data_IF_529134933828
#
_entry.id   IF_529134933828
#
_cell.length_a   1.000
_cell.length_b   1.000
_cell.length_c   1.000
_cell.angle_alpha   90.00
_cell.angle_beta   90.00
_cell.angle_gamma   90.00
#
_symmetry.space_group_name_H-M   'P 1'
#
loop_
_entity.id
_entity.type
_entity.pdbx_description
1 polymer ?
#
# COMPACT_ATOMS: atom_id res chain seq x y z
N UNK A 1 -44.44 202.42 -206.26
CA UNK A 1 -42.63 201.97 -205.75
C UNK A 1 -41.85 202.69 -206.83
N UNK A 2 -40.53 203.13 -206.15
CA UNK A 2 -39.32 202.79 -206.96
C UNK A 2 -38.78 202.16 -207.01
N UNK A 3 -37.98 201.80 -208.25
CA UNK A 3 -36.97 200.75 -208.51
C UNK A 3 -36.63 200.04 -207.19
N UNK A 4 -35.79 201.40 -206.05
CA UNK A 4 -34.89 200.87 -205.03
C UNK A 4 -35.63 200.27 -203.88
N UNK A 5 -36.84 200.84 -203.80
CA UNK A 5 -37.80 200.65 -202.78
C UNK A 5 -38.06 199.06 -202.96
N UNK A 6 -38.21 198.84 -204.06
CA UNK A 6 -38.69 197.25 -204.40
C UNK A 6 -37.36 195.79 -204.14
N UNK A 7 -36.03 196.89 -204.57
CA UNK A 7 -35.15 195.81 -204.37
C UNK A 7 -34.81 195.74 -202.76
N UNK A 8 -34.58 196.96 -201.82
CA UNK A 8 -35.06 196.39 -200.29
C UNK A 8 -35.54 195.71 -199.93
N UNK A 9 -37.32 195.69 -200.56
CA UNK A 9 -38.52 195.12 -199.61
C UNK A 9 -37.76 193.27 -200.46
N UNK A 10 -37.19 193.21 -201.44
CA UNK A 10 -37.23 191.74 -202.03
C UNK A 10 -35.96 191.14 -201.21
N UNK A 11 -34.87 191.94 -201.00
CA UNK A 11 -33.85 191.65 -199.81
C UNK A 11 -34.20 191.02 -198.68
N UNK A 12 -35.70 191.65 -197.75
CA UNK A 12 -36.09 191.67 -196.52
C UNK A 12 -36.39 190.49 -196.31
N UNK A 13 -37.42 190.28 -197.74
CA UNK A 13 -38.21 189.11 -197.90
C UNK A 13 -37.49 187.52 -198.16
N UNK A 14 -36.30 187.48 -198.88
CA UNK A 14 -35.41 186.53 -198.93
C UNK A 14 -34.78 186.51 -197.74
N UNK A 15 -34.30 187.66 -196.54
CA UNK A 15 -34.01 187.52 -195.29
C UNK A 15 -34.67 186.32 -194.16
N UNK A 16 -36.30 187.38 -193.77
CA UNK A 16 -37.67 186.41 -193.68
C UNK A 16 -37.76 184.68 -193.88
N UNK A 17 -37.76 184.59 -195.49
CA UNK A 17 -37.64 183.54 -196.13
C UNK A 17 -36.76 182.24 -195.38
N UNK A 18 -35.54 183.15 -195.37
CA UNK A 18 -34.37 182.50 -194.91
C UNK A 18 -34.26 182.04 -193.56
N UNK A 19 -34.77 183.31 -192.41
CA UNK A 19 -34.81 182.89 -191.10
C UNK A 19 -35.87 181.57 -190.66
N UNK A 20 -37.15 181.57 -191.89
CA UNK A 20 -38.39 180.84 -191.60
C UNK A 20 -37.68 179.83 -191.74
N UNK A 21 -37.01 179.56 -192.86
CA UNK A 21 -36.56 178.04 -193.35
C UNK A 21 -35.31 177.81 -191.78
N UNK A 22 -35.17 178.36 -191.54
CA UNK A 22 -33.70 177.84 -190.26
C UNK A 22 -34.30 177.88 -189.21
N UNK A 23 -36.10 178.39 -188.87
CA UNK A 23 -36.93 177.86 -187.78
C UNK A 23 -37.63 176.89 -188.24
N UNK A 24 -37.77 176.48 -188.86
CA UNK A 24 -38.30 175.13 -189.83
C UNK A 24 -37.39 174.45 -189.38
N UNK A 25 -36.07 174.45 -190.17
CA UNK A 25 -34.93 173.68 -189.90
C UNK A 25 -34.62 172.99 -188.47
N UNK A 26 -34.57 174.15 -187.37
CA UNK A 26 -34.57 173.91 -185.90
C UNK A 26 -35.68 172.99 -185.38
N UNK A 27 -36.84 173.97 -185.81
CA UNK A 27 -38.39 172.69 -184.82
C UNK A 27 -38.14 171.62 -185.47
N UNK A 28 -37.83 170.72 -186.64
CA UNK A 28 -37.58 169.78 -187.31
C UNK A 28 -36.77 168.89 -186.57
N UNK A 29 -35.30 169.48 -186.69
CA UNK A 29 -34.48 169.32 -185.37
C UNK A 29 -35.04 168.89 -183.96
N UNK A 30 -35.62 169.66 -183.77
CA UNK A 30 -36.35 169.72 -182.28
C UNK A 30 -37.54 168.22 -181.83
N UNK A 31 -37.96 168.29 -183.21
CA UNK A 31 -38.99 167.34 -182.81
C UNK A 31 -38.33 166.09 -183.20
N UNK A 32 -37.32 165.70 -184.19
CA UNK A 32 -36.46 164.83 -184.30
C UNK A 32 -35.87 164.12 -183.00
N UNK A 33 -35.46 165.24 -181.76
CA UNK A 33 -34.81 165.03 -181.34
C UNK A 33 -35.85 164.40 -179.82
N UNK A 34 -36.78 165.17 -179.93
CA UNK A 34 -37.90 164.94 -178.96
C UNK A 34 -38.45 163.51 -179.40
N UNK A 35 -38.51 162.89 -180.40
CA UNK A 35 -39.12 161.88 -180.87
C UNK A 35 -37.96 161.04 -180.76
N UNK A 36 -36.81 160.69 -180.91
CA UNK A 36 -35.75 160.50 -180.36
C UNK A 36 -35.45 160.34 -178.60
N UNK A 37 -35.25 161.17 -178.34
CA UNK A 37 -36.12 160.95 -176.85
C UNK A 37 -37.08 160.02 -176.15
N UNK A 38 -38.37 160.51 -176.89
CA UNK A 38 -39.19 159.69 -176.24
C UNK A 38 -38.95 158.09 -176.87
N UNK A 39 -38.97 157.47 -178.34
CA UNK A 39 -38.53 156.07 -178.35
C UNK A 39 -37.56 155.95 -177.25
N UNK A 40 -36.31 156.27 -177.15
CA UNK A 40 -35.61 156.09 -175.96
C UNK A 40 -36.24 155.56 -174.70
N UNK A 41 -37.22 156.83 -173.99
CA UNK A 41 -37.51 156.45 -172.90
C UNK A 41 -38.46 155.47 -172.85
N UNK A 42 -39.42 155.08 -174.61
CA UNK A 42 -40.36 154.11 -174.04
C UNK A 42 -39.44 153.06 -174.47
N UNK A 43 -38.40 152.60 -175.00
CA UNK A 43 -37.56 151.58 -175.23
C UNK A 43 -37.21 151.33 -173.29
N UNK A 44 -36.62 152.10 -173.01
CA UNK A 44 -36.18 152.38 -171.59
C UNK A 44 -37.13 151.87 -170.50
N UNK A 45 -38.12 152.40 -170.68
CA UNK A 45 -39.49 151.84 -169.91
C UNK A 45 -39.92 150.32 -170.09
N UNK A 46 -40.09 149.69 -171.38
CA UNK A 46 -40.20 148.74 -172.20
C UNK A 46 -39.20 147.58 -171.35
N UNK A 47 -38.10 147.73 -171.42
CA UNK A 47 -36.90 147.03 -170.69
C UNK A 47 -36.61 147.36 -169.14
N UNK A 48 -36.74 147.94 -168.46
CA UNK A 48 -37.27 148.11 -167.20
C UNK A 48 -38.55 147.50 -166.33
N UNK A 49 -39.52 147.31 -167.32
CA UNK A 49 -40.66 146.77 -167.39
C UNK A 49 -40.37 145.17 -167.51
N UNK A 50 -39.84 144.67 -168.36
CA UNK A 50 -39.01 143.23 -168.75
C UNK A 50 -38.47 142.81 -167.52
N UNK A 51 -37.52 143.93 -167.12
CA UNK A 51 -36.81 143.28 -165.69
C UNK A 51 -37.69 143.54 -164.65
N UNK A 52 -38.26 143.96 -164.76
CA UNK A 52 -39.50 144.22 -162.81
C UNK A 52 -40.25 142.63 -162.96
N UNK A 53 -40.51 142.36 -164.24
CA UNK A 53 -41.48 140.68 -164.51
C UNK A 53 -40.67 139.38 -164.33
N UNK A 54 -39.17 139.89 -164.82
CA UNK A 54 -37.93 139.02 -164.88
C UNK A 54 -37.49 138.70 -163.04
N UNK A 55 -37.20 139.78 -162.30
CA UNK A 55 -36.88 139.61 -160.94
C UNK A 55 -37.87 139.41 -160.29
N UNK A 56 -39.45 139.44 -160.76
CA UNK A 56 -40.46 139.12 -159.98
C UNK A 56 -40.77 137.48 -160.15
N UNK A 57 -40.27 137.12 -161.62
CA UNK A 57 -40.41 135.34 -161.57
C UNK A 57 -39.26 134.76 -160.86
N UNK A 58 -38.24 135.19 -160.70
CA UNK A 58 -36.87 135.00 -160.06
C UNK A 58 -37.21 134.88 -158.48
N UNK A 59 -38.10 135.76 -158.06
CA UNK A 59 -38.42 135.31 -156.67
C UNK A 59 -39.16 134.78 -156.66
N UNK A 60 -40.24 134.45 -157.05
CA UNK A 60 -41.77 133.57 -157.35
C UNK A 60 -41.00 132.21 -157.17
N UNK A 61 -39.61 131.90 -158.14
CA UNK A 61 -39.17 130.55 -158.27
C UNK A 61 -38.03 130.50 -157.32
N UNK A 62 -37.81 131.47 -156.44
CA UNK A 62 -36.79 130.93 -155.71
C UNK A 62 -37.76 130.87 -154.20
N UNK A 63 -38.83 131.65 -153.87
CA UNK A 63 -39.97 131.06 -153.07
C UNK A 63 -40.11 129.72 -153.05
N UNK A 64 -40.65 129.05 -154.41
CA UNK A 64 -41.19 127.47 -154.66
C UNK A 64 -40.31 127.00 -154.14
N UNK A 65 -39.14 126.79 -154.57
CA UNK A 65 -37.77 126.22 -154.38
C UNK A 65 -37.49 126.15 -152.99
N UNK A 66 -37.32 127.29 -151.75
CA UNK A 66 -37.36 127.20 -150.70
C UNK A 66 -38.78 126.78 -150.07
N UNK A 67 -39.94 127.06 -150.75
CA UNK A 67 -40.89 126.02 -150.22
C UNK A 67 -40.34 124.51 -150.04
N UNK A 68 -40.48 123.88 -151.47
CA UNK A 68 -39.68 122.35 -151.31
C UNK A 68 -38.33 122.12 -150.74
N UNK A 69 -37.75 122.63 -150.53
CA UNK A 69 -36.49 123.00 -149.83
C UNK A 69 -36.84 122.50 -148.24
N UNK A 70 -37.70 123.14 -147.79
CA UNK A 70 -38.57 123.14 -146.52
C UNK A 70 -38.86 122.19 -146.37
N UNK A 71 -40.08 121.74 -147.14
CA UNK A 71 -40.91 120.19 -147.00
C UNK A 71 -39.86 118.67 -147.37
N UNK A 72 -38.69 118.97 -148.07
CA UNK A 72 -37.89 117.58 -148.09
C UNK A 72 -37.09 117.79 -146.97
N UNK A 73 -36.48 118.78 -146.00
CA UNK A 73 -36.20 119.06 -144.80
C UNK A 73 -37.08 118.52 -144.02
N UNK A 74 -38.18 118.91 -143.52
CA UNK A 74 -39.00 118.36 -143.15
C UNK A 74 -39.61 116.97 -143.39
N UNK A 75 -39.84 116.56 -144.39
CA UNK A 75 -39.21 115.02 -144.78
C UNK A 75 -38.33 114.18 -144.34
N UNK A 76 -37.30 114.97 -144.39
CA UNK A 76 -36.04 113.71 -143.81
C UNK A 76 -36.05 114.01 -142.34
N UNK A 77 -36.50 115.27 -141.90
CA UNK A 77 -36.20 114.86 -140.04
C UNK A 77 -37.40 114.08 -139.61
N UNK A 78 -38.80 113.84 -140.44
CA UNK A 78 -39.45 112.77 -140.20
C UNK A 78 -38.86 111.61 -140.00
N UNK A 79 -37.86 111.19 -141.15
CA UNK A 79 -37.23 110.24 -141.44
C UNK A 79 -36.42 109.44 -140.13
N UNK A 80 -35.59 110.63 -140.03
CA UNK A 80 -34.71 110.86 -138.97
C UNK A 80 -34.95 110.12 -137.48
N UNK A 81 -36.14 110.92 -137.96
CA UNK A 81 -36.86 111.04 -136.06
C UNK A 81 -37.43 109.86 -135.90
N UNK A 82 -37.91 109.10 -136.70
CA UNK A 82 -39.04 107.96 -137.57
C UNK A 82 -37.81 106.62 -136.95
N UNK A 83 -36.63 106.43 -137.97
CA UNK A 83 -35.61 106.11 -137.66
C UNK A 83 -34.90 106.06 -136.19
N UNK A 84 -34.47 106.92 -135.59
CA UNK A 84 -34.09 106.99 -134.63
C UNK A 84 -35.18 106.35 -133.08
N UNK A 85 -36.53 106.54 -133.53
CA UNK A 85 -37.52 106.20 -132.71
C UNK A 85 -37.22 104.57 -132.79
N UNK A 86 -37.56 103.99 -133.96
CA UNK A 86 -37.49 102.75 -134.43
C UNK A 86 -36.60 101.69 -133.73
N UNK A 87 -35.14 102.54 -133.51
CA UNK A 87 -33.64 102.06 -133.39
C UNK A 87 -33.87 101.47 -132.03
N UNK A 88 -34.40 102.47 -131.19
CA UNK A 88 -34.27 102.79 -129.69
C UNK A 88 -35.34 101.81 -129.60
N UNK A 89 -36.61 101.63 -130.44
CA UNK A 89 -37.66 100.46 -129.44
C UNK A 89 -36.99 99.46 -129.70
N UNK A 90 -36.30 98.82 -131.33
CA UNK A 90 -35.93 97.83 -130.95
C UNK A 90 -34.78 97.34 -130.17
N UNK A 91 -33.52 98.76 -129.70
CA UNK A 91 -32.74 98.41 -128.68
C UNK A 91 -33.35 97.89 -127.54
N UNK A 92 -34.19 98.44 -126.98
CA UNK A 92 -35.13 98.25 -125.80
C UNK A 92 -35.84 97.39 -126.09
N UNK A 93 -36.41 96.94 -126.74
CA UNK A 93 -36.78 95.36 -127.13
C UNK A 93 -35.97 93.80 -126.98
N UNK A 94 -35.00 94.20 -128.22
CA UNK A 94 -33.80 93.17 -127.54
C UNK A 94 -33.37 93.36 -126.16
N UNK A 95 -33.26 94.75 -125.57
CA UNK A 95 -32.69 94.73 -124.02
C UNK A 95 -33.43 93.63 -123.18
N UNK A 96 -34.74 93.92 -123.12
CA UNK A 96 -35.58 93.05 -122.21
C UNK A 96 -35.73 91.81 -122.72
N UNK A 97 -36.19 91.70 -124.07
CA UNK A 97 -36.26 89.58 -124.60
C UNK A 97 -34.85 89.31 -123.98
N UNK A 98 -33.52 89.63 -124.16
CA UNK A 98 -32.31 89.15 -123.70
C UNK A 98 -31.99 88.94 -122.26
N UNK A 99 -32.66 90.41 -121.40
CA UNK A 99 -32.52 90.19 -119.71
C UNK A 99 -33.54 88.98 -119.53
N UNK A 100 -34.91 88.90 -120.08
CA UNK A 100 -36.08 88.16 -119.48
C UNK A 100 -35.16 86.40 -120.02
N UNK A 101 -34.93 86.09 -121.29
CA UNK A 101 -34.00 85.14 -121.67
C UNK A 101 -33.18 84.71 -120.82
N UNK A 102 -31.79 85.60 -120.00
CA UNK A 102 -31.21 85.23 -119.27
C UNK A 102 -31.64 85.08 -118.01
N UNK A 103 -32.44 85.63 -117.83
CA UNK A 103 -33.42 85.61 -116.03
C UNK A 103 -34.27 84.04 -116.07
N UNK A 104 -34.84 83.84 -117.43
CA UNK A 104 -35.32 82.25 -117.38
C UNK A 104 -34.21 81.63 -117.40
N UNK A 105 -33.48 81.21 -118.07
CA UNK A 105 -32.44 79.92 -117.84
C UNK A 105 -31.68 80.40 -116.26
N UNK A 106 -31.31 80.94 -115.76
CA UNK A 106 -30.74 81.30 -114.71
C UNK A 106 -31.66 80.43 -113.63
N UNK A 107 -33.61 81.00 -113.73
CA UNK A 107 -34.73 80.40 -112.95
C UNK A 107 -34.29 79.10 -112.87
N UNK A 108 -34.27 78.46 -114.71
CA UNK A 108 -34.68 77.03 -114.72
C UNK A 108 -33.39 76.41 -114.04
N UNK A 109 -31.85 76.67 -114.11
CA UNK A 109 -30.82 75.98 -113.67
C UNK A 109 -30.46 75.98 -111.71
N UNK A 110 -31.48 77.40 -111.18
CA UNK A 110 -31.82 77.43 -110.28
C UNK A 110 -32.50 76.26 -109.51
N UNK A 111 -33.98 75.76 -110.61
CA UNK A 111 -34.71 75.18 -110.12
C UNK A 111 -34.11 73.34 -109.67
N UNK A 112 -33.25 73.48 -111.33
CA UNK A 112 -32.50 71.91 -111.37
C UNK A 112 -31.40 72.09 -109.98
N UNK A 113 -30.69 72.91 -109.78
CA UNK A 113 -29.47 72.83 -108.84
C UNK A 113 -30.28 73.06 -107.30
N UNK A 114 -31.92 73.57 -107.11
CA UNK A 114 -32.35 73.26 -105.79
C UNK A 114 -33.45 71.55 -105.96
N UNK A 115 -33.37 71.15 -106.77
CA UNK A 115 -33.73 69.71 -107.00
C UNK A 115 -32.69 68.50 -106.74
N UNK A 116 -32.02 68.55 -107.27
CA UNK A 116 -30.55 68.20 -107.12
C UNK A 116 -30.04 68.04 -105.74
N UNK A 117 -29.92 69.00 -105.20
CA UNK A 117 -29.77 69.38 -103.89
C UNK A 117 -30.34 68.19 -102.62
N UNK A 118 -32.10 68.56 -103.19
CA UNK A 118 -33.27 67.91 -102.27
C UNK A 118 -32.84 66.41 -102.73
N UNK A 119 -32.38 65.77 -103.93
CA UNK A 119 -32.19 64.58 -103.93
C UNK A 119 -31.22 64.07 -103.35
N UNK A 120 -29.88 64.65 -103.07
CA UNK A 120 -28.22 64.50 -102.71
C UNK A 120 -28.94 64.67 -101.12
N UNK A 121 -29.57 65.17 -100.68
CA UNK A 121 -29.88 65.15 -99.20
C UNK A 121 -30.63 63.81 -99.04
N UNK A 122 -31.70 63.31 -99.85
CA UNK A 122 -32.51 62.13 -99.74
C UNK A 122 -31.88 60.78 -99.59
N UNK A 123 -31.04 61.27 -100.51
CA UNK A 123 -29.86 60.11 -100.48
C UNK A 123 -29.15 59.67 -99.79
N UNK A 124 -28.44 61.20 -99.10
CA UNK A 124 -27.60 61.00 -97.66
C UNK A 124 -28.38 60.19 -96.66
N UNK A 125 -29.64 60.88 -96.55
CA UNK A 125 -30.57 60.22 -95.29
C UNK A 125 -30.72 58.50 -95.56
N UNK A 126 -31.08 58.43 -97.13
CA UNK A 126 -31.40 57.01 -97.13
C UNK A 126 -29.87 56.08 -96.92
N UNK A 127 -28.67 56.48 -97.12
CA UNK A 127 -27.42 56.06 -97.23
C UNK A 127 -27.54 55.84 -95.39
N UNK A 128 -27.30 56.73 -94.96
CA UNK A 128 -27.43 57.04 -93.23
C UNK A 128 -28.68 55.92 -92.36
N UNK A 129 -29.62 55.85 -92.47
CA UNK A 129 -30.54 54.97 -92.28
C UNK A 129 -30.08 53.44 -92.77
N UNK A 130 -29.76 52.98 -93.92
CA UNK A 130 -28.83 52.11 -94.36
C UNK A 130 -27.67 51.30 -93.44
N UNK A 131 -27.09 52.32 -93.43
CA UNK A 131 -25.68 52.15 -92.66
C UNK A 131 -26.14 51.49 -90.88
N UNK A 132 -26.91 52.83 -90.34
CA UNK A 132 -27.53 52.48 -89.36
C UNK A 132 -28.41 51.18 -88.99
N UNK A 133 -28.99 50.51 -90.00
CA UNK A 133 -29.87 49.00 -90.10
C UNK A 133 -28.64 48.14 -90.51
N UNK A 134 -27.67 48.18 -91.14
CA UNK A 134 -26.67 47.19 -91.41
C UNK A 134 -25.97 46.96 -89.92
N UNK A 135 -25.52 47.67 -88.77
CA UNK A 135 -24.79 47.85 -87.98
C UNK A 135 -25.82 47.49 -86.98
N UNK A 136 -27.77 47.90 -86.65
CA UNK A 136 -28.16 47.00 -85.79
C UNK A 136 -28.23 45.66 -85.92
N UNK A 137 -28.26 45.20 -87.55
CA UNK A 137 -28.59 43.86 -88.11
C UNK A 137 -26.95 42.95 -88.12
N UNK A 138 -25.81 43.29 -87.97
CA UNK A 138 -24.70 43.05 -87.51
C UNK A 138 -24.81 42.99 -85.57
N UNK A 139 -25.12 43.88 -85.05
CA UNK A 139 -25.36 43.36 -83.76
C UNK A 139 -25.90 42.47 -83.24
N UNK A 140 -27.29 42.15 -83.92
CA UNK A 140 -28.03 41.11 -83.57
C UNK A 140 -26.97 40.18 -83.88
N UNK A 141 -26.63 39.44 -85.11
CA UNK A 141 -26.34 38.79 -85.53
C UNK A 141 -24.81 38.38 -84.55
N UNK A 142 -24.62 39.22 -84.07
CA UNK A 142 -23.25 39.04 -82.73
C UNK A 142 -23.88 38.66 -81.82
N UNK A 143 -25.27 39.28 -81.16
CA UNK A 143 -25.49 38.91 -79.91
C UNK A 143 -26.27 37.55 -79.97
N UNK A 144 -26.67 36.74 -81.46
CA UNK A 144 -27.22 35.84 -81.45
C UNK A 144 -26.06 34.81 -81.16
N UNK A 145 -24.83 34.91 -82.27
CA UNK A 145 -23.64 33.80 -82.04
C UNK A 145 -22.99 34.03 -80.70
N UNK A 146 -22.97 34.84 -79.69
CA UNK A 146 -22.60 35.01 -78.69
C UNK A 146 -23.76 33.89 -77.55
N UNK A 147 -24.76 34.08 -78.02
CA UNK A 147 -26.26 33.29 -77.10
C UNK A 147 -25.54 31.63 -77.28
N UNK A 148 -25.51 31.46 -78.88
CA UNK A 148 -25.15 30.44 -78.82
C UNK A 148 -24.24 29.50 -78.36
N UNK A 149 -23.07 30.54 -78.38
CA UNK A 149 -21.52 30.00 -77.80
C UNK A 149 -22.00 29.68 -76.10
N UNK A 150 -22.55 30.84 -76.04
CA UNK A 150 -22.78 30.51 -74.06
C UNK A 150 -23.47 29.46 -73.79
N UNK A 151 -24.64 29.13 -74.84
CA UNK A 151 -25.30 27.82 -74.71
C UNK A 151 -24.63 26.35 -75.03
N UNK A 152 -23.68 26.65 -75.76
CA UNK A 152 -22.71 25.68 -76.06
C UNK A 152 -21.72 25.53 -75.06
N UNK A 153 -20.92 26.35 -74.40
CA UNK A 153 -20.31 26.02 -73.24
C UNK A 153 -21.58 25.30 -72.30
N UNK A 154 -22.47 25.91 -71.62
CA UNK A 154 -23.21 25.48 -70.70
C UNK A 154 -23.68 24.12 -70.66
N UNK A 155 -24.10 24.02 -72.12
CA UNK A 155 -24.02 22.35 -72.13
C UNK A 155 -22.97 21.58 -72.02
N UNK A 156 -21.63 21.91 -72.40
CA UNK A 156 -20.70 21.47 -72.27
C UNK A 156 -20.51 21.11 -70.89
N UNK A 157 -20.41 21.99 -70.19
CA UNK A 157 -20.59 22.26 -68.38
C UNK A 157 -21.16 21.25 -67.71
N UNK A 158 -22.67 20.96 -67.96
CA UNK A 158 -23.47 20.16 -67.53
C UNK A 158 -23.13 18.72 -68.08
N UNK A 159 -23.10 18.29 -69.17
CA UNK A 159 -22.67 17.39 -69.49
C UNK A 159 -21.08 16.88 -68.31
N UNK A 160 -20.20 17.49 -67.86
CA UNK A 160 -18.86 17.60 -67.50
C UNK A 160 -19.08 17.34 -66.67
N UNK A 161 -20.14 17.58 -65.36
CA UNK A 161 -21.19 17.37 -64.32
C UNK A 161 -21.45 16.26 -64.18
N UNK A 162 -22.46 16.08 -65.00
CA UNK A 162 -22.86 14.88 -64.89
C UNK A 162 -22.15 13.78 -64.90
N UNK A 163 -20.84 13.92 -66.26
CA UNK A 163 -20.20 12.56 -65.95
C UNK A 163 -19.21 12.14 -64.83
N UNK A 164 -18.56 13.63 -64.32
CA UNK A 164 -18.23 13.63 -62.71
C UNK A 164 -18.65 13.22 -62.07
N UNK A 165 -20.36 13.30 -61.73
CA UNK A 165 -21.85 13.25 -60.83
C UNK A 165 -21.48 11.25 -60.42
N UNK A 166 -21.67 10.94 -62.50
CA UNK A 166 -22.14 9.52 -62.26
C UNK A 166 -20.73 8.60 -62.23
N UNK A 167 -19.79 9.39 -61.91
CA UNK A 167 -18.19 8.52 -62.20
C UNK A 167 -17.94 8.59 -60.35
N UNK A 168 -18.55 9.48 -59.48
CA UNK A 168 -18.11 9.60 -58.19
C UNK A 168 -19.35 8.88 -57.70
N UNK A 169 -20.69 8.48 -58.00
CA UNK A 169 -21.98 7.69 -57.82
C UNK A 169 -21.30 6.02 -57.89
N UNK A 170 -21.08 6.15 -59.14
CA UNK A 170 -20.03 4.51 -59.49
C UNK A 170 -19.15 4.24 -58.26
N UNK A 171 -18.09 5.06 -57.78
CA UNK A 171 -16.82 5.08 -57.19
C UNK A 171 -17.46 4.83 -56.08
N UNK A 172 -18.26 5.56 -55.45
CA UNK A 172 -19.24 5.25 -54.26
C UNK A 172 -19.57 3.84 -54.15
N UNK A 173 -20.43 3.54 -54.59
CA UNK A 173 -21.02 2.39 -54.96
C UNK A 173 -20.18 0.90 -54.79
N UNK A 174 -18.84 1.31 -55.51
CA UNK A 174 -18.44 -0.08 -55.83
C UNK A 174 -17.37 0.12 -54.04
N UNK A 175 -16.67 1.18 -53.82
CA UNK A 175 -15.68 1.30 -52.56
C UNK A 175 -17.07 0.44 -51.45
N UNK A 176 -18.65 1.21 -50.93
CA UNK A 176 -19.26 0.71 -50.68
C UNK A 176 -19.92 -0.99 -50.27
N UNK A 177 -19.51 -1.25 -51.42
CA UNK A 177 -19.75 -2.84 -51.87
C UNK A 177 -18.54 -3.04 -51.38
N UNK A 178 -17.43 -2.84 -51.66
CA UNK A 178 -16.10 -3.73 -51.12
C UNK A 178 -16.09 -3.77 -49.51
N UNK A 179 -16.06 -2.31 -48.83
CA UNK A 179 -16.73 -2.06 -47.37
C UNK A 179 -17.51 -3.46 -47.23
N UNK A 180 -18.17 -3.85 -47.23
CA UNK A 180 -19.40 -4.51 -46.63
C UNK A 180 -18.67 -5.83 -46.85
N UNK A 181 -18.56 -6.53 -48.37
CA UNK A 181 -17.74 -7.17 -48.37
C UNK A 181 -16.60 -7.59 -47.36
N UNK A 182 -15.56 -6.85 -47.11
CA UNK A 182 -14.47 -7.13 -46.36
C UNK A 182 -15.06 -7.02 -44.69
N UNK A 183 -16.08 -6.50 -44.15
CA UNK A 183 -17.31 -6.30 -42.78
C UNK A 183 -17.52 -7.88 -42.73
N UNK A 184 -18.49 -8.37 -44.29
CA UNK A 184 -18.98 -10.03 -44.06
C UNK A 184 -17.65 -10.85 -43.67
N UNK A 185 -16.44 -10.76 -44.31
CA UNK A 185 -15.31 -11.42 -44.07
C UNK A 185 -14.63 -11.70 -43.24
N UNK A 186 -14.68 -10.29 -42.48
CA UNK A 186 -14.68 -10.34 -40.93
C UNK A 186 -15.25 -11.08 -39.67
N UNK A 187 -16.82 -10.40 -40.53
CA UNK A 187 -17.75 -11.13 -39.34
C UNK A 187 -17.59 -12.92 -39.15
N UNK A 188 -17.29 -13.21 -40.88
CA UNK A 188 -17.31 -14.34 -41.09
C UNK A 188 -16.09 -15.28 -40.00
N UNK A 189 -14.56 -14.34 -40.21
CA UNK A 189 -13.88 -14.99 -39.69
C UNK A 189 -13.81 -15.03 -38.23
N UNK A 190 -14.47 -13.92 -37.64
CA UNK A 190 -14.99 -13.69 -35.99
C UNK A 190 -15.76 -14.82 -35.84
N UNK A 191 -17.02 -14.95 -36.37
CA UNK A 191 -17.43 -16.61 -36.11
C UNK A 191 -17.03 -17.72 -35.90
N UNK A 192 -16.29 -18.08 -37.19
CA UNK A 192 -15.14 -18.91 -37.20
C UNK A 192 -14.36 -19.17 -36.15
N UNK A 193 -13.78 -17.96 -35.35
CA UNK A 193 -13.03 -18.27 -34.06
C UNK A 193 -13.70 -18.74 -32.76
N UNK A 194 -15.38 -17.88 -32.91
CA UNK A 194 -16.41 -18.26 -31.35
C UNK A 194 -16.45 -19.83 -31.68
N UNK A 195 -16.36 -20.29 -33.10
CA UNK A 195 -16.76 -21.39 -32.98
C UNK A 195 -15.37 -22.63 -32.38
N UNK A 196 -14.47 -22.10 -32.97
CA UNK A 196 -13.06 -22.91 -32.39
C UNK A 196 -12.85 -22.84 -31.16
N UNK A 197 -13.15 -21.21 -30.11
CA UNK A 197 -12.48 -21.13 -29.15
C UNK A 197 -14.01 -22.23 -27.72
N UNK A 198 -15.00 -22.46 -28.26
CA UNK A 198 -16.32 -22.63 -27.84
C UNK A 198 -15.62 -24.40 -27.44
N UNK A 199 -15.69 -25.05 -28.63
CA UNK A 199 -15.15 -26.40 -28.83
C UNK A 199 -13.70 -26.43 -28.22
N UNK A 200 -13.22 -25.72 -28.31
CA UNK A 200 -11.41 -25.66 -27.32
C UNK A 200 -12.03 -25.48 -25.80
N UNK A 201 -12.90 -24.70 -25.28
CA UNK A 201 -13.73 -24.55 -23.99
C UNK A 201 -14.14 -25.96 -23.56
N UNK A 202 -15.05 -26.17 -24.18
CA UNK A 202 -16.21 -27.56 -24.34
C UNK A 202 -14.75 -28.99 -24.17
N UNK A 203 -13.54 -29.02 -24.73
CA UNK A 203 -12.66 -30.27 -24.87
C UNK A 203 -11.93 -30.00 -23.73
N UNK A 204 -11.22 -28.73 -23.21
CA UNK A 204 -10.83 -28.30 -21.39
C UNK A 204 -11.89 -29.01 -20.67
N UNK A 205 -13.16 -28.45 -20.82
CA UNK A 205 -14.21 -28.56 -19.49
C UNK A 205 -14.75 -30.03 -19.39
N UNK A 206 -14.47 -30.97 -20.47
CA UNK A 206 -14.51 -32.13 -20.42
C UNK A 206 -13.22 -33.20 -20.20
N UNK A 207 -12.23 -32.51 -19.95
CA UNK A 207 -10.83 -33.18 -19.61
C UNK A 207 -10.76 -32.67 -18.12
N UNK A 208 -11.04 -31.59 -17.47
CA UNK A 208 -11.55 -31.40 -16.05
C UNK A 208 -13.09 -32.33 -15.47
N UNK A 209 -13.59 -32.43 -16.08
CA UNK A 209 -15.03 -33.61 -15.79
C UNK A 209 -14.07 -34.72 -15.45
N UNK A 210 -13.63 -35.41 -17.00
CA UNK A 210 -12.70 -36.47 -16.52
C UNK A 210 -11.40 -36.84 -15.69
N UNK A 211 -10.60 -35.56 -15.43
CA UNK A 211 -9.85 -35.45 -14.38
C UNK A 211 -10.82 -35.79 -12.43
N UNK A 212 -11.40 -34.97 -12.71
CA UNK A 212 -12.45 -34.91 -11.41
C UNK A 212 -13.08 -36.13 -11.39
N UNK A 213 -13.91 -36.90 -12.22
CA UNK A 213 -14.30 -38.28 -12.09
C UNK A 213 -13.01 -39.34 -11.85
N UNK A 214 -11.71 -39.40 -12.30
CA UNK A 214 -10.87 -39.91 -12.24
C UNK A 214 -10.61 -39.70 -10.83
N UNK A 215 -10.12 -38.04 -10.06
CA UNK A 215 -9.86 -38.55 -9.04
C UNK A 215 -10.50 -38.77 -8.00
N UNK A 216 -12.43 -38.92 -7.78
CA UNK A 216 -13.28 -39.13 -7.18
C UNK A 216 -13.15 -40.83 -7.00
N UNK A 217 -12.93 -41.44 -8.05
CA UNK A 217 -13.08 -42.90 -8.44
C UNK A 217 -11.89 -43.26 -7.31
N UNK A 218 -10.52 -42.62 -7.60
CA UNK A 218 -9.38 -43.35 -6.76
C UNK A 218 -9.69 -42.94 -5.24
N UNK A 219 -10.47 -41.37 -4.72
CA UNK A 219 -10.52 -41.61 -3.48
C UNK A 219 -12.23 -42.55 -3.03
N UNK A 220 -13.00 -42.80 -3.99
CA UNK A 220 -13.63 -44.52 -3.68
C UNK A 220 -12.95 -45.10 -3.47
N UNK A 221 -11.79 -45.79 -4.50
CA UNK A 221 -11.21 -46.86 -4.56
C UNK A 221 -10.31 -46.69 -2.77
N UNK A 222 -9.47 -45.52 -2.56
CA UNK A 222 -8.83 -45.32 -1.30
C UNK A 222 -10.34 -45.85 -0.32
N UNK A 223 -10.92 -45.04 -0.35
CA UNK A 223 -11.89 -45.15 0.87
C UNK A 223 -12.46 -46.68 0.98
N UNK A 224 -12.64 -47.40 0.03
CA UNK A 224 -12.91 -49.00 0.02
C UNK A 224 -11.89 -49.92 0.87
N UNK A 225 -10.26 -49.11 0.32
CA UNK A 225 -8.96 -50.13 1.34
C UNK A 225 -8.90 -49.74 2.44
N UNK A 226 -9.16 -48.50 3.04
CA UNK A 226 -8.88 -47.55 4.46
C UNK A 226 -10.02 -48.74 5.19
N UNK A 227 -11.41 -48.80 4.48
CA UNK A 227 -12.44 -49.36 5.18
C UNK A 227 -12.19 -51.23 5.55
N UNK A 228 -11.46 -51.43 4.56
CA UNK A 228 -11.15 -53.33 4.73
C UNK A 228 -9.83 -53.13 5.65
N UNK A 229 -8.67 -52.02 5.62
CA UNK A 229 -8.00 -52.36 6.73
C UNK A 229 -8.44 -51.79 8.52
N UNK A 230 -9.20 -51.08 8.19
CA UNK A 230 -9.55 -50.78 9.47
C UNK A 230 -10.54 -51.93 9.97
N UNK A 231 -11.37 -52.92 8.96
CA UNK A 231 -12.05 -54.02 9.73
C UNK A 231 -10.85 -55.17 9.94
N UNK A 232 -9.61 -54.73 9.19
CA UNK A 232 -8.39 -55.82 10.07
C UNK A 232 -7.97 -55.47 11.04
N UNK A 233 -7.26 -54.33 11.08
CA UNK A 233 -7.05 -53.52 12.23
C UNK A 233 -8.29 -53.86 13.24
N UNK A 234 -9.43 -53.66 13.57
CA UNK A 234 -10.06 -53.83 14.45
C UNK A 234 -10.28 -55.42 14.74
N UNK A 235 -10.41 -56.53 13.72
CA UNK A 235 -10.39 -57.84 14.03
C UNK A 235 -8.77 -58.14 14.57
N UNK A 236 -7.80 -57.22 14.23
CA UNK A 236 -6.39 -57.68 15.46
C UNK A 236 -6.53 -56.83 16.55
N UNK A 237 -6.99 -55.79 16.90
CA UNK A 237 -7.40 -55.72 17.92
C UNK A 237 -8.68 -56.15 18.60
N UNK A 238 -9.16 -56.85 18.22
CA UNK A 238 -10.29 -57.27 19.07
C UNK A 238 -9.22 -59.32 19.57
N UNK A 239 -8.40 -59.40 18.86
CA UNK A 239 -7.84 -60.79 19.18
C UNK A 239 -7.24 -60.17 20.57
N UNK A 240 -6.17 -58.88 20.78
CA UNK A 240 -5.13 -58.82 21.41
C UNK A 240 -5.71 -58.27 22.42
N UNK A 241 -7.30 -57.83 22.21
CA UNK A 241 -8.10 -57.70 23.66
C UNK A 241 -8.54 -58.63 24.48
N UNK A 242 -8.73 -59.91 23.70
CA UNK A 242 -8.79 -61.40 24.04
C UNK A 242 -7.76 -61.56 25.02
N UNK A 243 -6.46 -61.73 24.13
CA UNK A 243 -5.77 -62.03 24.68
C UNK A 243 -4.74 -61.36 26.02
N UNK A 244 -5.04 -59.92 26.34
CA UNK A 244 -4.67 -58.86 27.17
C UNK A 244 -5.85 -59.37 28.43
N UNK A 245 -6.95 -59.41 27.93
CA UNK A 245 -8.19 -60.15 28.69
C UNK A 245 -7.88 -61.54 29.59
N UNK A 246 -7.37 -62.21 29.08
CA UNK A 246 -6.90 -63.66 29.42
C UNK A 246 -5.71 -63.05 30.35
N UNK A 247 -4.55 -62.41 30.11
CA UNK A 247 -2.91 -62.48 30.62
C UNK A 247 -3.99 -61.86 31.76
N UNK A 248 -4.51 -60.49 31.76
CA UNK A 248 -5.43 -60.07 33.46
C UNK A 248 -5.75 -61.13 34.01
N UNK A 249 -6.50 -61.84 33.65
CA UNK A 249 -7.10 -62.56 34.55
C UNK A 249 -5.84 -63.72 35.03
N UNK A 250 -5.11 -64.49 33.91
CA UNK A 250 -3.81 -65.00 35.17
C UNK A 250 -3.20 -64.38 35.67
N UNK A 251 -2.94 -63.24 35.20
CA UNK A 251 -2.13 -61.76 36.55
C UNK A 251 -2.96 -62.08 37.80
N UNK A 252 -4.40 -61.13 37.43
CA UNK A 252 -5.63 -61.36 38.47
C UNK A 252 -5.24 -62.65 40.04
N UNK A 253 -4.94 -64.08 38.90
CA UNK A 253 -4.88 -65.49 39.79
C UNK A 253 -3.40 -65.21 40.58
N UNK A 254 -2.11 -65.10 39.71
CA UNK A 254 -0.74 -64.87 40.56
C UNK A 254 -0.80 -63.63 41.86
N UNK A 255 -1.74 -62.31 41.33
CA UNK A 255 -1.92 -61.60 42.37
C UNK A 255 -2.12 -61.91 43.48
N UNK A 256 -3.25 -62.50 43.55
CA UNK A 256 -4.15 -63.51 44.39
C UNK A 256 -3.37 -64.81 45.41
N UNK A 257 -2.66 -64.96 44.51
CA UNK A 257 -1.55 -66.26 45.38
C UNK A 257 -0.78 -65.56 45.73
N UNK A 258 0.04 -64.46 45.68
CA UNK A 258 0.93 -63.95 46.25
C UNK A 258 0.45 -62.93 47.20
N UNK A 259 -0.70 -62.59 47.10
CA UNK A 259 -1.26 -61.97 48.31
C UNK A 259 -1.33 -63.15 49.27
N UNK A 260 -2.02 -63.75 49.31
CA UNK A 260 -2.16 -65.16 50.16
C UNK A 260 -0.33 -65.61 50.60
N UNK A 261 0.47 -65.75 50.11
CA UNK A 261 1.54 -65.63 50.64
C UNK A 261 2.32 -65.34 51.72
N UNK A 262 2.57 -63.28 51.21
CA UNK A 262 2.46 -62.43 51.53
C UNK A 262 1.67 -62.05 53.00
N UNK A 263 0.53 -62.81 52.95
CA UNK A 263 -0.10 -62.47 54.49
C UNK A 263 -0.14 -63.77 55.32
N UNK A 264 0.95 -64.65 55.11
CA UNK A 264 1.28 -65.63 55.87
C UNK A 264 2.34 -65.33 55.70
N UNK A 265 3.30 -64.86 55.54
CA UNK A 265 4.88 -63.94 56.11
C UNK A 265 5.21 -63.28 57.27
N UNK A 266 4.23 -62.53 57.85
CA UNK A 266 3.81 -61.66 58.73
C UNK A 266 3.73 -62.82 59.92
N UNK A 267 2.78 -63.86 59.98
CA UNK A 267 2.43 -64.73 60.52
C UNK A 267 4.02 -65.65 60.92
N UNK A 268 4.69 -66.22 59.92
CA UNK A 268 5.54 -67.31 59.83
C UNK A 268 6.91 -65.85 61.16
N UNK A 269 7.06 -64.87 60.48
CA UNK A 269 7.70 -64.37 61.20
C UNK A 269 7.60 -63.74 62.05
N UNK A 270 6.24 -63.81 62.74
CA UNK A 270 6.07 -63.49 64.32
C UNK A 270 6.22 -65.44 64.99
N UNK A 271 6.08 -65.90 64.61
CA UNK A 271 6.40 -67.35 65.34
C UNK A 271 7.77 -67.70 65.18
N UNK A 272 8.28 -67.08 64.37
CA UNK A 272 10.35 -66.84 64.37
C UNK A 272 10.59 -66.03 65.13
N UNK A 273 10.00 -65.10 65.77
CA UNK A 273 10.37 -64.14 66.65
C UNK A 273 9.86 -64.47 67.94
N UNK A 274 8.98 -65.28 68.13
CA UNK A 274 8.47 -65.77 69.80
C UNK A 274 9.43 -66.79 69.67
N UNK A 275 9.54 -67.88 69.14
CA UNK A 275 10.56 -68.53 68.93
C UNK A 275 12.16 -68.53 69.26
N UNK A 276 12.68 -67.01 68.59
CA UNK A 276 13.80 -67.04 68.85
C UNK A 276 14.37 -66.09 70.27
N UNK A 277 12.94 -65.35 71.17
CA UNK A 277 13.06 -65.24 72.26
C UNK A 277 12.74 -66.29 73.11
N UNK A 278 11.94 -67.48 72.73
CA UNK A 278 12.12 -68.28 73.64
C UNK A 278 13.08 -68.89 73.98
N UNK A 279 14.07 -69.38 72.97
CA UNK A 279 15.69 -69.88 72.50
C UNK A 279 16.37 -68.85 73.14
N UNK A 280 16.43 -67.35 73.25
CA UNK A 280 17.51 -66.48 74.08
C UNK A 280 16.95 -66.74 75.52
N UNK A 281 15.80 -66.66 75.93
CA UNK A 281 15.04 -67.28 77.40
C UNK A 281 15.67 -68.10 77.73
N UNK A 282 15.64 -69.25 77.01
CA UNK A 282 16.28 -70.97 77.51
C UNK A 282 17.70 -70.92 77.47
N UNK A 283 18.83 -70.52 76.18
CA UNK A 283 20.15 -69.74 76.97
C UNK A 283 20.43 -69.23 78.14
N UNK A 284 19.69 -67.73 78.42
CA UNK A 284 20.11 -67.76 79.53
C UNK A 284 19.43 -68.27 80.57
N UNK A 285 18.57 -68.70 80.99
CA UNK A 285 18.26 -70.01 81.89
C UNK A 285 19.33 -70.57 82.23
N UNK A 286 19.74 -71.85 80.92
CA UNK A 286 20.35 -72.61 81.22
C UNK A 286 21.58 -72.19 81.65
N UNK A 287 22.28 -71.27 81.11
CA UNK A 287 23.60 -70.34 81.80
C UNK A 287 23.59 -70.54 83.76
N UNK A 288 22.19 -69.54 83.52
CA UNK A 288 21.69 -69.74 85.11
C UNK A 288 21.89 -71.08 85.62
N UNK A 289 20.98 -72.30 85.55
CA UNK A 289 21.13 -73.57 86.02
C UNK A 289 22.22 -73.99 85.72
N UNK A 290 23.27 -73.66 84.55
CA UNK A 290 24.37 -74.46 84.93
C UNK A 290 25.64 -73.70 86.08
N UNK A 291 24.99 -72.57 86.43
CA UNK A 291 26.07 -71.83 87.52
C UNK A 291 25.29 -72.75 88.93
N UNK A 292 24.10 -72.34 88.81
CA UNK A 292 23.38 -73.19 90.13
C UNK A 292 23.71 -74.53 90.14
N UNK A 293 23.89 -75.61 89.58
CA UNK A 293 24.18 -76.64 89.47
C UNK A 293 25.59 -77.15 89.58
N UNK A 294 26.42 -75.90 89.17
CA UNK A 294 27.81 -76.32 90.05
C UNK A 294 27.66 -75.93 90.81
N UNK A 295 27.37 -74.53 91.54
CA UNK A 295 27.19 -73.84 93.35
C UNK A 295 26.50 -75.50 93.92
N UNK A 296 25.06 -75.84 93.97
CA UNK A 296 24.91 -76.94 94.13
C UNK A 296 25.99 -78.02 94.74
N UNK A 297 26.39 -79.10 93.55
CA UNK A 297 27.61 -79.93 93.50
C UNK A 297 28.40 -79.20 94.26
N UNK A 298 29.04 -77.92 94.39
CA UNK A 298 30.05 -77.75 95.39
C UNK A 298 29.55 -77.69 96.66
N UNK A 299 28.49 -77.23 96.72
CA UNK A 299 27.44 -77.39 98.39
C UNK A 299 27.44 -78.99 98.81
N UNK A 300 27.02 -79.55 98.03
CA UNK A 300 26.45 -80.67 98.27
C UNK A 300 28.11 -81.21 98.56
N UNK A 301 29.30 -81.62 98.09
CA UNK A 301 30.51 -81.97 98.21
C UNK A 301 30.78 -81.37 99.81
N UNK A 302 30.36 -80.00 100.23
CA UNK A 302 31.05 -79.37 101.11
C UNK A 302 30.18 -79.83 102.25
N UNK A 303 28.67 -80.11 102.32
CA UNK A 303 27.79 -80.90 103.43
C UNK A 303 28.31 -81.83 103.72
N UNK A 304 28.58 -83.05 102.17
CA UNK A 304 28.84 -84.63 102.72
C UNK A 304 30.44 -84.50 103.15
N UNK A 305 31.44 -83.17 103.12
CA UNK A 305 32.56 -83.07 104.13
C UNK A 305 32.31 -83.03 105.53
N UNK A 306 31.58 -82.05 105.24
CA UNK A 306 30.99 -81.25 106.72
C UNK A 306 30.19 -82.63 107.23
N UNK A 307 29.64 -83.43 106.93
CA UNK A 307 28.71 -84.63 107.03
C UNK A 307 29.60 -86.19 107.72
N UNK A 308 30.76 -85.95 107.11
CA UNK A 308 32.03 -86.92 107.45
C UNK A 308 32.61 -86.50 108.09
N UNK A 309 32.70 -85.60 108.90
CA UNK A 309 33.56 -84.63 109.49
C UNK A 309 32.91 -84.69 110.94
N UNK A 310 31.28 -84.29 110.53
CA UNK A 310 30.35 -84.41 111.88
C UNK A 310 30.09 -85.63 112.61
N UNK A 311 30.14 -86.76 111.57
CA UNK A 311 29.80 -88.34 111.93
C UNK A 311 31.32 -88.95 112.67
N UNK A 312 32.67 -88.40 112.02
CA UNK A 312 33.84 -88.54 112.74
C UNK A 312 33.78 -87.92 114.20
N UNK A 313 33.36 -86.64 114.03
CA UNK A 313 33.39 -85.92 116.05
C UNK A 313 32.65 -86.62 116.71
N UNK A 314 30.77 -86.77 116.13
CA UNK A 314 30.26 -87.88 116.82
C UNK A 314 31.18 -89.24 117.50
N UNK A 315 32.07 -89.91 116.44
CA UNK A 315 32.21 -91.23 116.74
C UNK A 315 33.35 -90.68 117.86
N UNK A 316 34.04 -90.10 117.65
CA UNK A 316 35.38 -89.48 118.50
C UNK A 316 34.71 -89.34 119.68
N UNK A 317 33.41 -88.63 119.66
CA UNK A 317 32.60 -88.19 121.42
C UNK A 317 32.25 -89.44 121.88
N UNK A 318 32.07 -90.62 121.15
CA UNK A 318 30.94 -91.87 121.48
C UNK A 318 32.07 -92.45 122.49
N UNK A 319 32.98 -92.92 121.33
CA UNK A 319 34.38 -93.21 121.78
C UNK A 319 34.96 -92.87 123.56
N UNK A 320 35.02 -91.75 123.30
CA UNK A 320 35.51 -91.17 124.33
C UNK A 320 34.60 -91.11 125.39
N UNK A 321 33.57 -91.10 125.39
CA UNK A 321 32.36 -91.34 126.36
C UNK A 321 32.41 -92.84 126.84
N UNK A 322 32.69 -93.76 125.81
CA UNK A 322 32.86 -94.90 126.10
C UNK A 322 33.88 -95.22 127.28
N UNK A 323 34.81 -94.51 126.30
CA UNK A 323 36.56 -94.61 127.34
C UNK A 323 36.25 -93.95 128.76
N UNK A 324 35.41 -93.46 128.42
CA UNK A 324 35.53 -92.50 130.11
C UNK A 324 34.97 -93.08 130.92
N UNK A 325 33.86 -93.55 130.61
CA UNK A 325 32.74 -94.73 131.05
C UNK A 325 33.65 -95.52 131.46
N UNK A 326 34.47 -96.32 130.52
CA UNK A 326 35.51 -97.93 130.94
C UNK A 326 36.15 -97.26 131.89
N UNK A 327 36.91 -96.39 131.92
CA UNK A 327 38.15 -95.66 132.33
C UNK A 327 37.26 -95.13 134.05
N UNK A 328 35.92 -94.60 134.06
CA UNK A 328 35.16 -94.65 135.52
C UNK A 328 35.30 -95.84 136.42
N UNK A 329 34.66 -97.26 135.47
CA UNK A 329 34.45 -98.24 135.92
C UNK A 329 35.37 -98.98 136.24
N UNK A 330 36.60 -98.84 135.86
CA UNK A 330 37.91 -99.21 136.23
C UNK A 330 38.58 -98.39 137.12
N UNK A 331 38.63 -97.52 137.60
CA UNK A 331 38.66 -96.57 138.58
C UNK A 331 37.68 -97.05 140.06
N UNK A 332 36.59 -97.33 139.49
CA UNK A 332 35.40 -98.02 140.82
C UNK A 332 35.75 -98.93 141.27
N UNK A 333 36.24 -100.57 140.15
CA UNK A 333 36.93 -100.91 140.77
C UNK A 333 38.43 -101.08 140.95
N UNK A 334 39.20 -100.53 140.61
CA UNK A 334 40.40 -100.99 141.18
C UNK A 334 40.34 -100.02 142.88
N UNK A 335 39.52 -99.03 142.90
CA UNK A 335 39.40 -98.29 144.22
C UNK A 335 38.27 -99.30 145.23
N UNK A 336 37.56 -99.90 144.28
CA UNK A 336 36.77 -101.25 145.33
C UNK A 336 37.61 -101.71 145.77
N UNK A 337 38.37 -102.42 145.06
CA UNK A 337 39.59 -103.72 145.22
C UNK A 337 40.12 -102.91 146.30
N UNK A 338 40.64 -101.87 146.24
CA UNK A 338 41.54 -101.29 147.48
C UNK A 338 40.83 -100.98 148.69
N UNK A 339 39.22 -100.84 148.60
CA UNK A 339 38.60 -100.28 149.65
C UNK A 339 38.59 -101.92 150.62
N UNK A 340 37.94 -103.33 149.70
CA UNK A 340 38.11 -104.07 150.23
C UNK A 340 39.14 -104.98 151.22
N UNK A 341 40.53 -104.45 150.23
CA UNK A 341 41.68 -105.25 150.91
C UNK A 341 41.74 -103.77 152.03
N UNK A 342 41.71 -102.82 152.51
CA UNK A 342 41.65 -101.89 153.53
C UNK A 342 40.61 -102.64 154.39
N UNK A 343 39.55 -102.95 154.07
CA UNK A 343 38.53 -103.13 154.63
C UNK A 343 39.18 -104.92 155.42
N UNK A 344 39.73 -105.84 154.78
CA UNK A 344 40.41 -106.65 155.49
C UNK A 344 41.51 -106.75 156.03
N UNK A 345 42.02 -105.57 155.80
CA UNK A 345 43.15 -105.27 156.66
C UNK A 345 42.84 -104.53 157.94
N UNK A 346 41.61 -103.85 157.71
CA UNK A 346 41.10 -103.37 159.14
C UNK A 346 41.03 -104.18 160.09
N UNK A 347 40.23 -105.70 159.17
CA UNK A 347 38.97 -106.47 160.15
C UNK A 347 40.31 -107.19 160.49
N UNK A 348 41.47 -107.51 160.17
CA UNK A 348 42.74 -108.29 160.47
C UNK A 348 43.22 -107.67 161.47
N UNK A 349 43.26 -106.32 161.92
CA UNK A 349 44.01 -105.57 162.68
C UNK A 349 42.88 -104.84 163.54
N UNK A 350 41.97 -105.01 163.83
CA UNK A 350 40.96 -105.66 164.58
C UNK A 350 40.74 -106.82 165.28
N UNK A 351 41.33 -107.69 164.58
CA UNK A 351 41.16 -109.13 165.45
C UNK A 351 42.54 -109.17 165.59
N UNK A 352 43.50 -108.49 165.36
CA UNK A 352 45.13 -108.74 165.91
C UNK A 352 45.10 -108.23 167.32
N UNK A 353 44.02 -106.71 167.30
CA UNK A 353 44.32 -106.13 168.61
C UNK A 353 43.17 -106.71 169.55
N UNK A 354 42.00 -107.19 169.14
CA UNK A 354 41.17 -108.45 170.08
C UNK A 354 42.26 -109.11 170.81
N UNK A 355 43.13 -110.08 169.83
CA UNK A 355 43.98 -110.79 170.15
C UNK A 355 45.09 -110.70 171.17
N UNK A 356 45.38 -109.01 170.69
CA UNK A 356 46.44 -108.69 172.15
C UNK A 356 45.86 -107.76 172.89
N UNK A 357 44.19 -107.68 173.29
CA UNK A 357 43.32 -107.74 174.23
C UNK A 357 43.30 -108.68 175.29
N UNK A 358 43.06 -109.70 174.56
CA UNK A 358 43.23 -111.63 174.87
C UNK A 358 44.37 -111.79 175.04
N UNK A 359 45.39 -111.56 174.88
CA UNK A 359 47.21 -111.60 175.14
C UNK A 359 47.52 -110.51 176.33
N UNK A 360 47.11 -109.23 176.44
CA UNK A 360 47.21 -108.79 177.90
C UNK A 360 46.42 -109.42 179.39
N UNK A 361 45.07 -109.76 178.45
CA UNK A 361 44.17 -110.23 179.49
C UNK A 361 44.49 -112.03 180.38
N UNK A 362 45.85 -112.48 179.44
CA UNK A 362 46.09 -113.86 179.72
C UNK A 362 47.43 -113.67 180.14
N UNK A 363 48.29 -112.42 179.74
CA UNK A 363 49.81 -112.20 180.37
C UNK A 363 49.50 -111.41 181.74
N UNK A 364 49.31 -112.37 182.82
CA UNK A 364 50.53 -112.60 183.74
C UNK A 364 50.69 -112.13 184.65
N UNK A 365 50.51 -111.58 185.80
CA UNK A 365 49.69 -112.56 186.83
C UNK A 365 51.03 -113.71 187.28
N UNK A 366 52.41 -113.63 186.90
CA UNK A 366 52.91 -114.17 187.20
C UNK A 366 54.69 -113.74 187.94
N UNK A 367 54.57 -112.30 187.85
CA UNK A 367 55.57 -111.94 188.62
C UNK A 367 55.57 -110.58 188.54
N UNK A 368 56.90 -110.50 190.06
CA UNK A 368 56.68 -108.76 190.30
C UNK A 368 58.19 -108.18 189.50
N UNK A 369 57.64 -106.57 190.01
CA UNK A 369 58.37 -105.63 189.89
C UNK A 369 58.52 -104.95 187.90
N UNK A 370 58.80 -103.50 188.10
CA UNK A 370 58.28 -102.48 188.63
C UNK A 370 58.46 -101.48 187.35
N UNK A 371 57.74 -100.66 187.41
CA UNK A 371 57.56 -99.02 186.57
C UNK A 371 58.19 -98.90 185.60
N UNK A 372 57.92 -97.96 185.06
CA UNK A 372 58.71 -97.03 183.65
C UNK A 372 58.04 -96.35 182.68
N UNK A 373 56.38 -95.74 183.38
CA UNK A 373 56.09 -94.23 182.30
C UNK A 373 57.44 -93.52 181.57
N UNK A 374 56.99 -93.40 180.12
CA UNK A 374 57.60 -92.40 179.56
C UNK A 374 57.42 -92.33 178.28
N UNK A 375 56.89 -92.94 177.39
CA UNK A 375 56.77 -93.03 175.60
C UNK A 375 55.29 -92.73 175.39
N UNK A 376 55.35 -91.57 176.09
CA UNK A 376 53.57 -90.84 176.07
C UNK A 376 53.51 -89.71 174.71
N UNK A 377 54.71 -88.85 174.82
CA UNK A 377 54.70 -87.57 173.87
C UNK A 377 55.46 -87.71 172.37
N UNK A 378 56.19 -88.47 172.24
CA UNK A 378 56.72 -88.25 170.31
C UNK A 378 56.14 -88.58 169.64
N UNK A 379 55.24 -89.18 169.14
CA UNK A 379 54.26 -89.57 168.16
C UNK A 379 53.43 -88.77 168.01
N UNK A 380 52.79 -87.96 168.90
CA UNK A 380 51.99 -86.64 168.79
C UNK A 380 52.33 -85.72 168.01
N UNK A 381 53.38 -85.00 168.93
CA UNK A 381 54.53 -83.99 168.05
C UNK A 381 54.55 -83.52 166.89
N UNK A 382 55.21 -85.25 166.11
CA UNK A 382 55.37 -85.20 164.61
C UNK A 382 54.35 -85.27 163.68
N UNK A 383 53.05 -85.62 164.23
CA UNK A 383 51.89 -85.62 163.00
C UNK A 383 51.10 -83.99 162.94
N UNK A 384 51.32 -83.04 164.15
CA UNK A 384 51.44 -81.88 164.47
C UNK A 384 52.18 -80.80 163.57
N UNK A 385 53.35 -81.20 163.18
CA UNK A 385 54.43 -80.76 162.92
C UNK A 385 54.03 -80.61 160.79
N UNK A 386 53.27 -81.76 160.36
CA UNK A 386 53.08 -81.77 159.15
C UNK A 386 51.78 -81.09 158.89
N UNK A 387 51.20 -81.22 160.29
CA UNK A 387 49.63 -80.51 159.43
C UNK A 387 49.69 -78.80 160.04
N UNK A 388 50.73 -78.03 160.21
CA UNK A 388 51.33 -76.86 160.50
C UNK A 388 52.40 -76.53 158.80
N UNK A 389 52.89 -77.50 158.45
CA UNK A 389 53.36 -77.23 157.02
C UNK A 389 52.48 -77.15 155.38
N UNK A 390 51.64 -77.32 156.10
CA UNK A 390 50.40 -77.49 155.19
C UNK A 390 49.66 -75.93 155.33
N UNK A 391 49.51 -75.32 156.58
CA UNK A 391 49.42 -74.44 157.07
C UNK A 391 50.13 -73.36 156.86
N UNK A 392 51.09 -73.21 156.49
CA UNK A 392 52.45 -72.43 155.84
C UNK A 392 52.18 -71.88 154.08
N UNK A 393 52.23 -73.27 153.64
CA UNK A 393 52.22 -73.19 152.06
C UNK A 393 50.54 -72.58 151.33
N UNK A 394 49.70 -73.08 152.17
CA UNK A 394 48.22 -72.07 151.81
C UNK A 394 47.98 -70.88 152.71
N UNK A 395 48.79 -70.07 153.08
CA UNK A 395 49.07 -69.04 153.96
C UNK A 395 50.08 -68.55 152.66
N UNK A 396 50.86 -68.71 152.07
CA UNK A 396 51.91 -68.60 150.78
C UNK A 396 50.84 -67.82 149.67
N UNK A 397 50.04 -69.09 149.40
CA UNK A 397 49.15 -68.83 148.29
C UNK A 397 48.37 -67.79 148.44
N UNK A 398 47.85 -67.52 149.88
CA UNK A 398 46.39 -66.77 149.88
C UNK A 398 47.28 -65.59 149.61
N UNK A 399 48.45 -65.09 150.19
CA UNK A 399 49.12 -64.25 150.48
C UNK A 399 49.26 -63.30 148.50
N UNK A 400 49.65 -64.55 147.74
CA UNK A 400 50.22 -64.28 146.31
C UNK A 400 48.59 -63.54 145.41
N UNK A 401 47.37 -64.27 145.90
CA UNK A 401 46.43 -64.21 145.30
C UNK A 401 46.13 -62.72 145.81
N UNK A 402 46.02 -62.53 146.99
CA UNK A 402 45.67 -61.27 147.92
C UNK A 402 46.65 -59.90 147.32
N UNK A 403 48.48 -59.82 147.07
CA UNK A 403 48.82 -59.47 145.78
C UNK A 403 48.87 -59.17 144.68
N UNK A 404 48.44 -60.72 143.68
CA UNK A 404 47.97 -60.45 142.82
C UNK A 404 46.86 -59.42 142.28
N UNK A 405 45.53 -59.38 143.33
CA UNK A 405 44.41 -59.00 142.86
C UNK A 405 44.85 -57.45 143.55
N UNK A 406 45.62 -57.26 144.45
CA UNK A 406 45.72 -55.54 144.71
C UNK A 406 46.53 -54.90 143.62
N UNK A 407 47.55 -55.51 143.15
CA UNK A 407 48.16 -55.12 141.89
C UNK A 407 47.47 -55.05 140.67
N UNK A 408 45.98 -55.86 140.30
CA UNK A 408 45.08 -55.72 139.80
C UNK A 408 44.46 -54.36 139.49
N UNK A 409 44.00 -53.89 141.12
CA UNK A 409 43.48 -52.81 141.30
C UNK A 409 44.08 -51.25 140.76
N UNK A 410 45.29 -51.81 141.70
CA UNK A 410 46.08 -50.51 141.52
C UNK A 410 46.16 -50.42 139.62
N UNK A 411 46.22 -51.25 138.70
CA UNK A 411 46.00 -50.96 137.42
C UNK A 411 44.97 -50.89 136.79
N UNK A 412 44.50 -50.73 137.05
CA UNK A 412 42.77 -50.58 137.02
C UNK A 412 42.35 -49.14 137.78
N UNK A 413 42.77 -48.76 138.64
CA UNK A 413 42.89 -47.44 138.74
C UNK A 413 44.28 -46.11 138.00
N UNK A 414 45.35 -46.70 137.97
CA UNK A 414 45.86 -46.32 137.11
C UNK A 414 45.52 -45.98 136.24
N UNK A 415 44.75 -46.45 135.34
CA UNK A 415 44.43 -46.38 133.74
C UNK A 415 43.31 -45.86 134.05
N UNK A 416 42.44 -45.57 135.13
CA UNK A 416 41.55 -44.59 135.44
C UNK A 416 41.89 -43.27 135.22
N UNK A 417 42.81 -42.96 135.95
CA UNK A 417 43.67 -41.97 136.48
C UNK A 417 44.36 -41.07 135.01
N UNK A 418 44.52 -42.48 133.83
CA UNK A 418 45.35 -41.70 132.80
C UNK A 418 43.75 -41.55 131.25
N UNK A 419 42.27 -41.68 132.29
CA UNK A 419 41.27 -41.39 131.16
C UNK A 419 41.14 -42.60 130.01
N UNK A 420 41.72 -43.88 130.05
CA UNK A 420 41.57 -44.63 129.18
C UNK A 420 40.15 -45.81 129.86
N UNK A 421 39.25 -46.01 128.91
CA UNK A 421 38.28 -46.98 129.17
C UNK A 421 38.12 -48.05 129.59
N UNK A 422 37.75 -48.92 130.39
CA UNK A 422 38.02 -50.07 130.54
C UNK A 422 37.21 -51.67 129.82
N UNK A 423 36.67 -51.25 129.24
CA UNK A 423 35.94 -52.11 128.44
C UNK A 423 36.13 -53.32 127.79
N UNK A 424 37.41 -53.70 128.23
CA UNK A 424 37.99 -54.81 127.83
C UNK A 424 39.68 -54.67 128.06
N UNK A 425 39.46 -54.88 129.33
CA UNK A 425 40.93 -54.87 129.84
C UNK A 425 41.07 -56.86 130.06
N UNK A 426 42.19 -57.10 129.73
CA UNK A 426 42.48 -58.98 129.47
C UNK A 426 42.83 -59.27 130.55
N UNK A 427 42.84 -58.51 131.76
CA UNK A 427 43.74 -59.56 133.04
C UNK A 427 42.26 -59.60 133.98
N UNK A 428 42.12 -60.90 134.69
CA UNK A 428 40.92 -61.72 135.52
C UNK A 428 41.34 -61.55 137.01
N UNK A 429 40.63 -61.92 138.11
CA UNK A 429 41.22 -61.60 138.70
C UNK A 429 41.16 -63.62 139.75
N UNK A 430 42.63 -63.87 140.25
CA UNK A 430 42.82 -64.89 140.63
C UNK A 430 41.90 -66.13 140.99
N UNK A 431 40.62 -66.26 141.42
CA UNK A 431 39.58 -67.12 141.89
C UNK A 431 39.16 -67.76 140.00
N UNK A 432 39.06 -66.80 139.13
CA UNK A 432 38.29 -67.22 137.68
C UNK A 432 39.65 -68.20 137.72
N UNK A 433 41.03 -67.81 138.00
CA UNK A 433 42.01 -69.02 137.33
C UNK A 433 42.51 -70.06 137.69
N UNK A 434 42.02 -70.23 139.20
CA UNK A 434 42.17 -71.71 139.77
C UNK A 434 41.05 -72.87 139.68
N UNK A 435 40.22 -72.23 139.22
CA UNK A 435 38.48 -73.31 139.31
C UNK A 435 38.28 -73.79 138.20
N UNK A 436 39.43 -73.54 136.92
CA UNK A 436 38.93 -74.86 135.64
C UNK A 436 38.83 -76.02 135.69
N UNK A 437 38.17 -76.68 135.26
CA UNK A 437 38.15 -77.65 134.64
C UNK A 437 39.00 -77.71 133.14
N UNK A 438 39.97 -78.35 133.79
CA UNK A 438 41.31 -78.68 132.73
C UNK A 438 40.77 -79.79 131.56
N UNK A 439 41.76 -79.50 130.70
CA UNK A 439 41.62 -81.47 129.70
C UNK A 439 42.01 -82.25 130.74
#
# INVERSE_FOLDING_TARGET
MSKDQLEEHIIRLREELDREREERSFFQLERDKIQALWEISKRNLEETRAELRNRHREKEEAEECHRVEITVYKQKLKHVLSEHHNTTTEQKLEGVTSSSLVQNRHREAEFVLRRDVQGLQAELREKKLHGENSIKELKLKHQVVLMELTNQYDRRIRDMELKFHHQMQSLMEAEGKRRRAEVLELEDQMKSRVVILLEDQDRALRGTEEFYASVQNKLLLDQKLLKEELAELQKKQNRADRELSAAQQENRRLTEDLQEAEQKLPELQRRLQEHNEAKARMEVSRAQVKLMEKELRDLTVEHELLLQAFQKVEQERDELLTRQTEAVLDLQQSSGLKETLLQKKLEVLTETLQKKEVQLCSALTATSMEAGNSATNRLEEILQHHQVSVGSLQQDLAQDCQGYNELLLTCRERLKALGISLHDFPFRPAEQILNRPKP
#
